data_IF_338387740960
#
_entry.id   IF_338387740960
#
_cell.length_a   1.000
_cell.length_b   1.000
_cell.length_c   1.000
_cell.angle_alpha   90.00
_cell.angle_beta   90.00
_cell.angle_gamma   90.00
#
_symmetry.space_group_name_H-M   'P 1'
#
loop_
_entity.id
_entity.type
_entity.pdbx_description
1 polymer ?
#
# COMPACT_ATOMS: atom_id res chain seq x y z
N UNK A 1 1.70 20.94 -17.45
CA UNK A 1 0.25 21.21 -17.39
C UNK A 1 -0.37 21.06 -16.04
N UNK A 2 -1.05 22.37 -15.99
CA UNK A 2 -1.86 22.47 -15.09
C UNK A 2 -3.66 21.59 -14.81
N UNK A 3 -3.09 20.72 -13.71
CA UNK A 3 -4.01 19.82 -13.27
C UNK A 3 -5.53 20.67 -13.37
N UNK A 4 -6.72 20.22 -13.39
CA UNK A 4 -7.96 20.49 -13.98
C UNK A 4 -8.95 20.19 -12.55
N UNK A 5 -9.65 20.89 -12.06
CA UNK A 5 -10.59 20.54 -10.42
C UNK A 5 -11.92 21.09 -10.18
N UNK A 6 -12.47 20.05 -10.02
CA UNK A 6 -14.11 20.90 -10.19
C UNK A 6 -14.79 20.89 -8.62
N UNK A 7 -14.82 21.71 -8.63
CA UNK A 7 -15.35 21.95 -7.04
C UNK A 7 -16.69 22.00 -7.08
N UNK A 8 -17.57 21.21 -6.15
CA UNK A 8 -19.28 21.16 -5.95
C UNK A 8 -19.56 21.34 -5.18
N UNK A 9 -20.83 22.55 -4.70
CA UNK A 9 -20.75 22.98 -3.48
C UNK A 9 -22.22 22.79 -3.55
N UNK A 10 -23.10 22.78 -2.13
CA UNK A 10 -24.50 23.24 -1.74
C UNK A 10 -24.71 24.66 -1.95
N UNK A 11 -24.78 25.21 -3.00
CA UNK A 11 -24.90 27.01 -3.26
C UNK A 11 -23.70 27.67 -2.93
N UNK A 12 -24.08 28.73 -3.28
CA UNK A 12 -22.94 29.68 -2.94
C UNK A 12 -21.92 29.29 -1.78
N UNK A 13 -22.51 29.12 -0.55
CA UNK A 13 -21.88 29.33 0.70
C UNK A 13 -21.24 28.29 0.74
N UNK A 14 -21.88 26.61 0.46
CA UNK A 14 -20.66 26.05 0.22
C UNK A 14 -19.80 25.48 -0.92
N UNK A 15 -20.27 26.54 -1.76
CA UNK A 15 -19.07 26.40 -2.97
C UNK A 15 -17.98 27.37 -2.83
N UNK A 16 -18.08 28.57 -1.73
CA UNK A 16 -16.60 28.85 -1.17
C UNK A 16 -16.16 28.84 -0.17
N UNK A 17 -16.79 27.67 0.86
CA UNK A 17 -15.73 27.00 1.92
C UNK A 17 -15.07 26.26 0.64
N UNK A 18 -15.32 25.29 0.44
CA UNK A 18 -14.63 24.86 -1.02
C UNK A 18 -13.84 25.28 -1.90
N UNK A 19 -13.59 26.71 -2.17
CA UNK A 19 -12.46 27.25 -2.77
C UNK A 19 -11.73 28.07 -1.36
N UNK A 20 -12.29 28.19 -0.56
CA UNK A 20 -11.05 28.10 0.44
C UNK A 20 -10.32 26.83 0.81
N UNK A 21 -10.89 25.94 0.95
CA UNK A 21 -10.14 24.23 0.86
C UNK A 21 -9.14 24.45 -0.10
N UNK A 22 -9.44 24.94 -1.37
CA UNK A 22 -9.03 25.03 -2.57
C UNK A 22 -7.40 25.72 -2.48
N UNK A 23 -7.61 26.81 -1.86
CA UNK A 23 -6.49 27.68 -2.01
C UNK A 23 -4.39 27.10 -1.54
N UNK A 24 -4.93 26.23 -0.95
CA UNK A 24 -3.35 25.85 -0.54
C UNK A 24 -2.90 24.82 -1.77
N UNK A 25 -3.70 24.36 -2.80
CA UNK A 25 -3.06 23.64 -3.76
C UNK A 25 -2.48 24.15 -4.60
N UNK A 26 -1.70 25.89 -4.52
CA UNK A 26 -1.22 26.01 -5.33
C UNK A 26 -1.02 26.14 -6.88
N UNK A 27 -0.09 26.95 -7.77
CA UNK A 27 0.09 26.75 -9.46
C UNK A 27 -0.26 25.97 -10.23
N UNK A 28 -0.37 24.40 -9.80
CA UNK A 28 -0.41 23.60 -10.49
C UNK A 28 -2.06 23.38 -10.42
N UNK A 29 -2.93 23.87 -9.71
CA UNK A 29 -4.21 23.48 -10.05
C UNK A 29 -5.00 24.46 -10.83
N UNK A 30 -5.87 24.22 -11.75
CA UNK A 30 -6.90 25.02 -12.10
C UNK A 30 -8.44 24.78 -11.36
N UNK A 31 -8.86 25.76 -10.65
CA UNK A 31 -10.02 25.24 -9.77
C UNK A 31 -11.04 25.86 -10.39
N UNK A 32 -11.86 25.28 -10.96
CA UNK A 32 -13.54 25.68 -11.48
C UNK A 32 -14.41 25.06 -10.24
N UNK A 33 -15.19 26.13 -9.96
CA UNK A 33 -16.27 26.20 -9.33
C UNK A 33 -17.53 25.96 -9.70
N UNK A 34 -18.39 25.69 -9.29
CA UNK A 34 -19.78 25.07 -9.83
C UNK A 34 -20.89 25.38 -8.34
N UNK A 35 -21.93 25.91 -8.64
CA UNK A 35 -23.08 26.12 -7.12
C UNK A 35 -24.49 24.78 -7.72
N UNK A 36 -23.73 23.69 -7.47
CA UNK A 36 -24.66 22.24 -7.73
C UNK A 36 -24.83 21.77 -9.25
N UNK A 37 -25.55 20.84 -9.45
CA UNK A 37 -25.72 19.56 -10.47
C UNK A 37 -25.69 20.28 -12.07
N UNK A 38 -26.39 21.61 -11.96
CA UNK A 38 -26.22 22.15 -13.68
C UNK A 38 -25.05 22.35 -13.93
N UNK A 39 -24.63 23.21 -13.08
CA UNK A 39 -23.37 23.99 -13.37
C UNK A 39 -21.79 22.49 -13.40
N UNK A 40 -22.42 21.91 -12.44
CA UNK A 40 -21.65 21.11 -12.53
C UNK A 40 -21.50 20.05 -14.21
N UNK A 41 -22.57 19.56 -14.08
CA UNK A 41 -22.45 19.43 -15.89
C UNK A 41 -22.13 20.02 -17.18
N UNK A 42 -22.49 21.41 -16.92
CA UNK A 42 -21.78 22.51 -17.76
C UNK A 42 -20.35 22.49 -17.84
N UNK A 43 -19.98 22.41 -16.90
CA UNK A 43 -18.23 22.64 -16.71
C UNK A 43 -17.69 21.26 -17.18
N UNK A 44 -17.93 19.66 -17.08
CA UNK A 44 -17.99 18.95 -18.01
C UNK A 44 -17.57 18.59 -19.57
N UNK A 45 -18.61 19.68 -20.26
CA UNK A 45 -18.43 20.16 -21.53
C UNK A 45 -17.06 21.19 -22.24
N UNK A 46 -16.78 21.05 -21.13
CA UNK A 46 -15.54 22.33 -21.61
C UNK A 46 -14.06 21.38 -21.45
N UNK A 47 -14.34 20.25 -21.27
CA UNK A 47 -13.11 19.42 -21.60
C UNK A 47 -12.38 18.67 -20.49
N UNK A 48 -11.77 17.68 -20.43
CA UNK A 48 -11.37 16.99 -19.61
C UNK A 48 -11.04 17.60 -17.79
N UNK A 49 -11.76 16.77 -16.60
CA UNK A 49 -10.64 17.00 -15.51
C UNK A 49 -10.65 15.75 -14.97
N UNK A 50 -9.28 16.63 -14.51
CA UNK A 50 -8.33 15.55 -13.32
C UNK A 50 -9.26 14.90 -12.55
N UNK A 51 -9.93 16.10 -11.22
CA UNK A 51 -10.75 15.80 -10.28
C UNK A 51 -11.75 16.54 -10.16
N UNK A 52 -12.56 15.72 -9.17
CA UNK A 52 -13.88 16.21 -9.15
C UNK A 52 -13.79 16.30 -7.43
N UNK A 53 -14.66 17.03 -6.63
CA UNK A 53 -14.40 17.44 -5.21
C UNK A 53 -15.76 17.97 -4.80
N UNK A 54 -16.78 16.81 -4.71
CA UNK A 54 -18.44 17.24 -4.79
C UNK A 54 -18.73 16.85 -2.79
N UNK A 55 -19.47 18.01 -2.76
CA UNK A 55 -20.46 18.00 -1.19
C UNK A 55 -21.10 16.51 -1.57
N UNK A 56 -21.77 15.85 0.17
CA UNK A 56 -23.18 15.05 -0.34
C UNK A 56 -24.21 15.85 -0.84
N UNK A 57 -24.74 16.48 -0.69
CA UNK A 57 -25.66 17.06 -0.80
C UNK A 57 -25.21 18.21 -1.65
N UNK A 58 -25.77 18.61 -2.92
CA UNK A 58 -25.58 19.44 -3.92
C UNK A 58 -26.75 20.14 -4.57
N UNK A 59 -27.26 21.04 -5.06
CA UNK A 59 -28.09 22.43 -5.09
C UNK A 59 -28.73 21.54 -6.56
N UNK A 60 -29.52 20.68 -6.50
CA UNK A 60 -30.37 19.55 -7.28
C UNK A 60 -30.23 18.46 -7.33
N UNK A 61 -29.30 17.89 -6.63
CA UNK A 61 -29.41 16.56 -6.16
C UNK A 61 -28.35 15.82 -5.25
N UNK A 62 -27.78 14.75 -5.69
CA UNK A 62 -26.84 13.91 -4.53
C UNK A 62 -25.58 14.21 -5.59
N UNK A 63 -24.26 14.54 -4.35
CA UNK A 63 -23.29 14.27 -5.03
C UNK A 63 -22.34 13.09 -4.86
N UNK A 64 -22.97 12.32 -4.35
CA UNK A 64 -22.68 10.94 -4.81
C UNK A 64 -23.39 9.91 -5.96
N UNK A 65 -24.58 10.59 -6.11
CA UNK A 65 -25.22 10.25 -7.34
C UNK A 65 -24.19 10.50 -8.59
N UNK A 66 -24.27 11.98 -8.41
CA UNK A 66 -23.39 12.49 -9.87
C UNK A 66 -21.98 11.71 -9.73
N UNK A 67 -21.25 11.49 -8.37
CA UNK A 67 -19.94 11.30 -8.40
C UNK A 67 -19.87 9.67 -9.53
N UNK A 68 -21.19 8.47 -9.19
CA UNK A 68 -21.68 7.47 -9.81
C UNK A 68 -21.43 7.55 -11.17
N UNK A 69 -22.28 8.58 -11.61
CA UNK A 69 -22.45 9.03 -12.96
C UNK A 69 -21.56 9.06 -13.74
N UNK A 70 -20.58 9.71 -13.55
CA UNK A 70 -19.18 10.39 -13.54
C UNK A 70 -18.18 8.99 -14.05
N UNK A 71 -18.40 8.58 -13.34
CA UNK A 71 -17.68 6.72 -13.18
C UNK A 71 -17.43 6.35 -14.50
N UNK A 72 -18.43 6.33 -14.77
CA UNK A 72 -19.03 5.67 -16.59
C UNK A 72 -18.28 6.36 -17.38
N UNK A 73 -18.88 7.76 -17.90
CA UNK A 73 -18.69 8.36 -18.36
C UNK A 73 -17.16 9.80 -18.46
N UNK A 74 -16.75 9.19 -17.24
CA UNK A 74 -15.00 10.03 -16.97
C UNK A 74 -14.25 9.42 -16.26
N UNK A 75 -13.84 7.48 -16.43
CA UNK A 75 -13.27 6.81 -15.61
C UNK A 75 -11.59 7.35 -15.16
N UNK A 76 -11.40 8.65 -15.68
CA UNK A 76 -9.98 8.78 -15.66
C UNK A 76 -10.04 10.39 -14.41
N UNK A 77 -11.17 10.52 -13.94
CA UNK A 77 -11.08 11.83 -13.31
C UNK A 77 -11.67 10.77 -11.81
N UNK A 78 -10.17 11.34 -11.24
CA UNK A 78 -10.27 11.24 -9.64
C UNK A 78 -11.41 11.89 -8.75
N UNK A 79 -12.35 11.05 -7.98
CA UNK A 79 -13.38 11.21 -7.80
C UNK A 79 -13.76 11.29 -5.81
N UNK A 80 -13.91 12.81 -5.43
CA UNK A 80 -13.90 12.65 -3.54
C UNK A 80 -15.25 13.04 -3.54
N UNK A 81 -15.78 12.44 -2.55
CA UNK A 81 -17.02 13.01 -1.53
C UNK A 81 -17.02 13.97 -0.32
N UNK A 82 -17.18 15.06 -0.07
CA UNK A 82 -16.98 15.67 1.09
C UNK A 82 -18.24 15.22 1.45
N UNK A 83 -18.02 14.55 3.16
CA UNK A 83 -19.41 14.55 4.11
C UNK A 83 -18.97 14.68 5.53
N UNK A 84 -20.46 14.63 6.31
CA UNK A 84 -19.50 14.68 7.38
C UNK A 84 -20.30 12.99 8.15
N UNK A 85 -18.91 12.56 9.19
CA UNK A 85 -18.44 11.40 9.61
C UNK A 85 -19.61 10.76 10.30
N UNK A 86 -20.68 11.52 10.23
CA UNK A 86 -22.29 10.99 11.10
C UNK A 86 -23.06 10.20 10.22
N UNK A 87 -22.78 10.72 9.13
CA UNK A 87 -23.56 10.14 7.48
C UNK A 87 -22.54 8.79 7.09
N UNK A 88 -23.13 7.78 7.79
CA UNK A 88 -22.44 6.21 7.73
C UNK A 88 -23.17 5.68 6.42
N UNK A 89 -24.24 5.87 6.16
CA UNK A 89 -24.56 5.75 4.74
C UNK A 89 -23.71 6.06 3.05
N UNK A 90 -23.50 7.19 3.53
CA UNK A 90 -22.47 7.59 2.60
C UNK A 90 -21.34 7.06 2.18
N UNK A 91 -20.28 7.21 3.62
CA UNK A 91 -19.40 6.67 4.01
C UNK A 91 -18.97 4.95 3.40
N UNK A 92 -20.16 4.38 3.62
CA UNK A 92 -19.80 3.15 3.32
C UNK A 92 -20.57 3.25 2.05
N UNK A 93 -21.03 3.83 1.12
CA UNK A 93 -21.23 3.62 -0.13
C UNK A 93 -20.12 4.58 -1.27
N UNK A 94 -19.02 5.02 -0.28
CA UNK A 94 -18.13 5.65 -0.99
C UNK A 94 -16.69 4.46 -1.46
N UNK A 95 -17.10 3.76 -0.27
CA UNK A 95 -15.91 2.64 -0.49
C UNK A 95 -15.94 1.46 -1.38
N UNK A 96 -17.63 1.57 -1.76
CA UNK A 96 -17.82 0.51 -2.79
C UNK A 96 -18.18 0.57 -4.33
N UNK A 97 -17.77 2.43 -4.52
CA UNK A 97 -17.71 2.86 -5.72
C UNK A 97 -16.52 3.54 -6.26
N UNK A 98 -15.64 3.39 -5.71
CA UNK A 98 -14.12 3.72 -6.32
C UNK A 98 -13.76 5.31 -5.48
N UNK A 99 -14.87 5.59 -5.10
CA UNK A 99 -14.69 7.37 -4.79
C UNK A 99 -14.07 7.56 -3.15
N UNK A 100 -13.18 8.56 -3.10
CA UNK A 100 -12.06 9.08 -1.74
C UNK A 100 -13.24 9.70 -1.06
N UNK A 101 -13.29 9.58 0.41
CA UNK A 101 -13.99 9.76 0.89
C UNK A 101 -13.45 10.89 1.60
N UNK A 102 -13.52 11.87 2.52
CA UNK A 102 -13.24 13.23 2.42
C UNK A 102 -14.20 14.04 4.05
N UNK A 103 -13.69 13.58 5.63
CA UNK A 103 -14.29 14.41 6.14
C UNK A 103 -14.98 15.75 7.00
N UNK A 104 -15.57 15.89 6.68
CA UNK A 104 -16.30 17.43 7.20
C UNK A 104 -15.94 17.00 8.67
N UNK A 105 -15.22 18.39 9.36
CA UNK A 105 -14.17 19.85 8.76
C UNK A 105 -13.18 19.47 7.72
N UNK A 106 -12.76 19.99 6.98
CA UNK A 106 -11.51 19.73 6.31
C UNK A 106 -11.24 20.57 5.98
N UNK A 107 -9.34 20.48 6.32
CA UNK A 107 -8.54 21.60 6.27
C UNK A 107 -8.10 21.78 4.68
N UNK A 108 -7.23 22.68 4.22
CA UNK A 108 -6.75 22.98 3.22
C UNK A 108 -5.58 21.92 2.69
N UNK A 109 -4.92 21.28 3.93
CA UNK A 109 -3.44 20.56 4.04
C UNK A 109 -4.44 19.30 3.73
N UNK A 110 -5.22 18.94 4.35
CA UNK A 110 -6.15 17.57 3.95
C UNK A 110 -6.46 17.56 2.49
N UNK A 111 -6.82 18.56 1.84
CA UNK A 111 -7.33 18.16 0.77
C UNK A 111 -6.58 17.89 -0.07
N UNK A 112 -5.39 18.94 -0.09
CA UNK A 112 -4.06 18.62 -0.93
C UNK A 112 -3.82 16.88 -0.96
N UNK A 113 -3.29 16.68 0.76
CA UNK A 113 -2.51 15.33 0.69
C UNK A 113 -3.79 14.45 -0.07
N UNK A 114 -4.81 14.79 0.31
CA UNK A 114 -5.81 13.44 -0.80
C UNK A 114 -5.78 13.73 -2.10
N UNK A 115 -5.94 14.57 -2.26
CA UNK A 115 -5.71 14.92 -4.17
C UNK A 115 -4.03 14.28 -4.63
N UNK A 116 -2.95 14.42 -3.65
CA UNK A 116 -2.14 13.92 -3.92
C UNK A 116 -2.02 13.02 -3.66
N UNK A 117 -2.09 12.42 -3.00
CA UNK A 117 -2.30 10.78 -2.87
C UNK A 117 -3.17 10.00 -3.88
N UNK A 118 -3.82 10.70 -4.28
CA UNK A 118 -4.92 9.70 -5.65
C UNK A 118 -4.11 9.84 -6.88
N UNK A 119 -3.83 10.63 -6.73
CA UNK A 119 -2.63 10.90 -8.65
C UNK A 119 -1.03 10.37 -8.39
N UNK A 120 -0.83 10.03 -6.58
CA UNK A 120 -0.10 9.08 -7.00
C UNK A 120 -0.27 7.76 -7.02
N UNK A 121 -1.36 7.24 -6.97
CA UNK A 121 -1.81 5.74 -7.02
C UNK A 121 -2.34 5.51 -8.27
N UNK A 122 -2.63 7.10 -9.31
CA UNK A 122 -3.33 7.06 -10.51
C UNK A 122 -1.88 6.64 -11.26
N UNK A 123 -0.52 6.77 -11.18
CA UNK A 123 0.93 6.34 -11.69
C UNK A 123 0.63 4.91 -11.48
N UNK A 124 0.75 4.20 -10.43
CA UNK A 124 0.72 3.52 -10.24
C UNK A 124 -0.57 2.25 -10.84
N UNK A 125 -1.68 2.81 -10.83
CA UNK A 125 -2.82 2.27 -11.66
C UNK A 125 -3.21 2.75 -13.27
N UNK A 126 -2.12 3.22 -13.46
CA UNK A 126 -2.37 4.38 -14.69
C UNK A 126 -0.89 3.45 -15.53
N UNK A 127 -0.21 2.58 -15.02
CA UNK A 127 1.00 2.20 -15.57
C UNK A 127 0.33 1.05 -16.79
N UNK A 128 -0.55 1.33 -17.76
CA UNK A 128 -1.06 0.58 -19.24
C UNK A 128 -0.65 -0.69 -18.99
N UNK A 129 0.89 -1.21 -18.87
CA UNK A 129 1.31 -2.64 -18.84
C UNK A 129 0.98 -3.65 -17.68
N UNK A 130 0.81 -2.62 -16.17
CA UNK A 130 0.44 -3.34 -14.95
C UNK A 130 -0.81 -3.47 -15.08
N UNK A 131 -1.63 -2.72 -15.92
CA UNK A 131 -3.15 -2.76 -15.81
C UNK A 131 -3.68 -3.55 -16.96
N UNK A 132 -2.63 -4.24 -17.76
CA UNK A 132 -3.08 -4.73 -18.59
C UNK A 132 -2.72 -6.54 -18.38
N UNK A 133 -1.39 -6.54 -17.74
CA UNK A 133 -1.19 -7.83 -17.16
C UNK A 133 -2.36 -7.87 -16.30
N UNK A 134 -2.65 -7.28 -15.15
CA UNK A 134 -3.60 -7.50 -14.60
C UNK A 134 -5.28 -7.95 -14.81
N UNK A 135 -5.58 -7.11 -15.73
CA UNK A 135 -6.14 -7.05 -16.81
C UNK A 135 -6.80 -9.01 -17.46
N UNK A 136 -5.60 -9.18 -17.60
CA UNK A 136 -5.18 -11.05 -18.23
C UNK A 136 -5.44 -12.08 -17.31
N UNK A 137 -4.89 -11.70 -15.97
CA UNK A 137 -5.40 -12.36 -14.82
C UNK A 137 -6.72 -13.13 -14.37
N UNK A 138 -6.29 -14.49 -14.91
CA UNK A 138 -7.88 -15.49 -14.04
C UNK A 138 -7.71 -15.66 -13.07
N UNK A 139 -6.87 -15.22 -11.98
CA UNK A 139 -7.15 -15.73 -11.03
C UNK A 139 -6.25 -14.27 -10.02
N UNK A 140 -7.16 -13.73 -9.25
CA UNK A 140 -6.88 -12.38 -8.21
C UNK A 140 -7.40 -12.41 -7.21
N UNK A 141 -6.74 -12.43 -6.09
CA UNK A 141 -7.18 -12.77 -5.07
C UNK A 141 -8.24 -11.53 -4.56
N UNK A 142 -9.79 -11.54 -4.22
CA UNK A 142 -10.38 -10.49 -3.76
C UNK A 142 -10.14 -10.42 -2.19
N UNK A 143 -10.22 -9.14 -1.97
CA UNK A 143 -10.72 -9.37 -0.41
C UNK A 143 -11.26 -9.64 0.02
N UNK A 144 -11.13 -10.56 1.98
CA UNK A 144 -11.78 -11.59 1.97
C UNK A 144 -13.15 -10.56 2.80
N UNK A 145 -14.43 -11.45 2.58
CA UNK A 145 -15.43 -11.07 3.40
C UNK A 145 -14.93 -10.68 4.97
N UNK A 146 -14.56 -11.80 5.55
CA UNK A 146 -14.29 -11.19 6.65
C UNK A 146 -13.46 -10.11 7.19
N UNK A 147 -12.68 -9.62 6.37
CA UNK A 147 -11.51 -8.37 6.29
C UNK A 147 -12.92 -6.96 6.32
N UNK A 148 -13.89 -7.09 5.27
CA UNK A 148 -14.57 -5.63 5.39
C UNK A 148 -15.84 -6.25 6.84
N UNK A 149 -15.86 -7.08 6.93
CA UNK A 149 -16.79 -7.23 8.17
C UNK A 149 -16.21 -6.96 9.52
N UNK A 150 -14.84 -7.02 9.82
CA UNK A 150 -14.16 -6.62 10.62
C UNK A 150 -13.48 -5.56 10.45
N UNK A 151 -13.39 -4.54 9.76
CA UNK A 151 -13.25 -3.24 9.40
C UNK A 151 -14.76 -2.66 9.30
N UNK A 152 -15.87 -3.42 9.38
CA UNK A 152 -17.38 -2.73 9.47
C UNK A 152 -17.71 -2.63 11.31
N UNK A 153 -16.71 -3.29 11.48
CA UNK A 153 -17.29 -3.55 13.09
C UNK A 153 -15.96 -2.65 13.86
N UNK A 154 -15.12 -2.69 13.20
CA UNK A 154 -14.12 -1.96 13.93
C UNK A 154 -14.95 -0.17 13.61
N UNK A 155 -15.51 0.11 12.47
CA UNK A 155 -16.17 1.74 12.53
C UNK A 155 -17.33 1.55 13.02
N UNK A 156 -17.91 0.75 14.30
CA UNK A 156 -19.27 0.66 14.86
C UNK A 156 -18.75 1.45 16.12
N UNK A 157 -19.63 2.38 16.75
CA UNK A 157 -19.40 3.08 18.00
C UNK A 157 -20.02 1.80 19.02
N UNK A 158 -20.41 0.62 19.33
CA UNK A 158 -20.25 -0.27 20.13
C UNK A 158 -19.51 -1.49 19.70
N UNK A 159 -17.97 -1.35 18.88
CA UNK A 159 -17.33 -2.49 18.62
C UNK A 159 -16.42 -2.31 19.93
N UNK A 160 -16.16 -3.88 19.96
CA UNK A 160 -15.54 -4.60 20.95
C UNK A 160 -14.42 -5.27 19.93
N UNK A 161 -13.24 -6.02 20.67
CA UNK A 161 -12.33 -6.75 20.34
C UNK A 161 -12.35 -8.14 20.65
N UNK A 162 -13.51 -8.56 21.49
CA UNK A 162 -14.39 -9.44 21.46
C UNK A 162 -15.73 -9.58 20.62
N UNK A 163 -16.31 -9.13 20.06
CA UNK A 163 -17.01 -8.98 19.04
C UNK A 163 -16.09 -9.56 17.30
N UNK A 164 -14.78 -8.76 17.75
CA UNK A 164 -13.97 -9.30 16.49
C UNK A 164 -13.23 -10.48 16.56
N UNK A 165 -13.19 -10.78 17.32
CA UNK A 165 -12.36 -12.65 17.68
C UNK A 165 -13.71 -13.42 17.67
N UNK A 166 -14.47 -13.12 18.00
CA UNK A 166 -16.26 -13.81 17.89
C UNK A 166 -16.52 -13.91 16.24
N UNK A 167 -16.17 -12.92 15.63
CA UNK A 167 -16.49 -13.22 13.84
C UNK A 167 -15.19 -13.79 13.65
N UNK A 168 -13.98 -13.93 13.77
CA UNK A 168 -12.97 -14.45 13.47
C UNK A 168 -12.97 -16.20 13.24
N UNK A 169 -13.39 -16.10 14.89
CA UNK A 169 -13.73 -17.40 15.00
C UNK A 169 -14.76 -18.12 14.25
N UNK A 170 -15.71 -18.05 13.45
CA UNK A 170 -16.74 -18.45 12.79
C UNK A 170 -15.84 -19.24 11.52
N UNK A 171 -14.40 -18.32 11.50
CA UNK A 171 -13.86 -18.77 10.12
C UNK A 171 -12.89 -19.97 10.60
N UNK A 172 -12.64 -20.93 10.50
CA UNK A 172 -11.79 -21.98 11.02
C UNK A 172 -10.12 -21.67 10.18
N UNK A 173 -10.34 -21.52 8.85
CA UNK A 173 -8.90 -21.03 8.17
C UNK A 173 -8.16 -19.99 8.76
N UNK A 174 -9.21 -18.95 8.65
CA UNK A 174 -8.52 -17.60 9.20
C UNK A 174 -8.42 -17.84 10.99
N UNK A 175 -8.96 -18.21 11.72
CA UNK A 175 -8.42 -18.83 13.07
C UNK A 175 -7.58 -19.62 13.43
N UNK A 176 -7.22 -20.79 12.53
CA UNK A 176 -6.03 -21.29 12.46
C UNK A 176 -4.80 -20.27 12.19
N UNK A 177 -4.77 -20.03 11.12
CA UNK A 177 -3.71 -18.88 10.73
C UNK A 177 -3.34 -17.65 11.11
N UNK A 178 -4.64 -17.18 12.20
CA UNK A 178 -4.38 -16.24 12.74
C UNK A 178 -3.53 -16.56 14.38
N UNK A 179 -4.28 -17.67 14.64
CA UNK A 179 -3.33 -18.70 16.16
C UNK A 179 -1.96 -19.14 15.47
N UNK A 180 -1.82 -19.33 14.29
CA UNK A 180 -0.27 -19.73 14.04
C UNK A 180 0.71 -18.53 14.08
N UNK A 181 -0.18 -17.63 13.26
CA UNK A 181 0.89 -16.16 13.40
C UNK A 181 1.05 -15.50 15.11
N UNK A 182 0.07 -15.55 16.11
CA UNK A 182 0.30 -14.94 17.11
C UNK A 182 1.16 -16.18 18.15
N UNK A 183 1.58 -17.09 17.72
CA UNK A 183 2.49 -18.00 18.25
C UNK A 183 3.86 -18.05 17.96
N UNK A 184 3.83 -17.37 16.55
CA UNK A 184 5.25 -17.45 15.95
C UNK A 184 6.05 -16.29 16.66
N UNK A 185 7.39 -16.54 16.44
CA UNK A 185 8.49 -15.97 17.75
C UNK A 185 8.30 -14.51 16.65
N UNK A 186 7.63 -14.43 15.65
CA UNK A 186 7.70 -12.58 15.69
C UNK A 186 6.87 -11.75 16.37
N UNK A 187 6.05 -12.67 17.71
CA UNK A 187 5.13 -11.88 18.73
C UNK A 187 5.88 -12.26 20.27
N UNK A 188 6.66 -13.06 19.75
CA UNK A 188 7.84 -13.43 21.12
C UNK A 188 6.54 -13.45 22.35
N UNK A 189 5.65 -14.11 22.35
CA UNK A 189 4.43 -14.53 23.33
C UNK A 189 5.07 -15.20 24.51
N UNK A 190 5.34 -15.08 25.71
CA UNK A 190 5.73 -16.32 26.76
C UNK A 190 4.82 -17.63 27.23
N UNK A 191 3.63 -17.90 26.09
CA UNK A 191 2.56 -18.70 26.00
C UNK A 191 2.07 -19.10 25.28
N UNK A 192 1.25 -20.34 24.63
CA UNK A 192 0.24 -19.85 23.60
C UNK A 192 -0.86 -19.72 23.94
N UNK A 193 -1.13 -19.30 23.02
CA UNK A 193 -2.71 -18.48 22.80
C UNK A 193 -3.33 -19.47 21.75
N UNK A 194 -4.51 -20.46 22.19
CA UNK A 194 -5.39 -20.98 21.79
C UNK A 194 -6.82 -20.39 21.29
N UNK A 195 -7.31 -19.41 21.71
CA UNK A 195 -8.42 -18.25 21.77
C UNK A 195 -7.96 -17.18 20.85
N UNK A 196 -9.02 -17.33 19.77
CA UNK A 196 -9.02 -15.95 18.43
C UNK A 196 -9.52 -14.99 19.13
N UNK A 197 -10.51 -14.98 19.90
CA UNK A 197 -10.64 -13.43 20.93
C UNK A 197 -9.49 -12.69 21.90
N UNK A 198 -8.49 -13.98 22.06
CA UNK A 198 -7.40 -13.58 22.61
C UNK A 198 -6.04 -13.09 22.22
N UNK A 199 -6.57 -13.60 21.01
CA UNK A 199 -5.40 -13.45 20.15
C UNK A 199 -5.32 -11.91 19.46
N UNK A 200 -6.80 -11.34 19.25
CA UNK A 200 -7.28 -9.86 18.41
C UNK A 200 -7.16 -9.39 19.67
N UNK A 201 -7.16 -9.77 20.93
CA UNK A 201 -6.58 -8.83 22.05
C UNK A 201 -5.18 -8.16 22.46
N UNK A 202 -4.49 -9.36 22.14
CA UNK A 202 -3.12 -9.10 22.11
C UNK A 202 -2.48 -8.72 20.75
N UNK A 203 -3.10 -8.48 20.19
CA UNK A 203 -2.69 -7.80 18.49
C UNK A 203 -3.28 -6.89 18.67
N UNK A 204 -4.35 -6.56 18.83
CA UNK A 204 -5.02 -5.05 18.78
C UNK A 204 -5.30 -4.84 17.38
N UNK A 205 -6.73 -3.89 17.25
CA UNK A 205 -7.45 -4.15 15.79
C UNK A 205 -6.62 -3.90 14.69
N UNK A 206 -5.39 -3.26 14.33
CA UNK A 206 -4.94 -2.50 12.75
C UNK A 206 -3.76 -3.91 12.90
N UNK A 207 -3.45 -4.81 13.32
CA UNK A 207 -2.41 -5.23 13.28
C UNK A 207 -3.23 -6.67 13.44
N UNK A 208 -4.51 -6.79 13.95
CA UNK A 208 -5.60 -8.30 13.27
C UNK A 208 -5.91 -8.25 12.16
N UNK A 209 -6.36 -6.56 11.33
CA UNK A 209 -6.53 -6.52 10.16
C UNK A 209 -5.35 -6.84 9.25
N UNK A 210 -4.36 -6.25 9.52
CA UNK A 210 -3.40 -6.85 8.02
C UNK A 210 -2.93 -8.11 8.28
N UNK A 211 -2.82 -9.01 9.51
CA UNK A 211 -2.79 -10.52 9.64
C UNK A 211 -3.72 -11.08 9.06
N UNK A 212 -5.20 -10.32 8.93
CA UNK A 212 -6.09 -10.95 8.22
C UNK A 212 -5.91 -10.85 6.48
N UNK A 213 -5.78 -10.14 6.02
CA UNK A 213 -5.20 -9.70 4.94
C UNK A 213 -4.02 -10.65 4.39
N UNK A 214 -3.00 -10.52 4.96
CA UNK A 214 -2.07 -11.54 4.55
C UNK A 214 -2.31 -12.86 4.89
N UNK A 215 -3.39 -13.58 5.84
CA UNK A 215 -3.44 -15.37 5.96
C UNK A 215 -4.43 -15.64 4.63
N UNK A 216 -5.62 -14.48 4.51
CA UNK A 216 -6.04 -14.50 3.26
C UNK A 216 -5.86 -14.82 1.65
N UNK A 217 -4.63 -13.96 1.72
CA UNK A 217 -3.81 -14.18 0.43
C UNK A 217 -3.06 -14.85 0.15
N UNK A 218 -2.03 -15.43 1.24
CA UNK A 218 -1.52 -16.34 1.16
C UNK A 218 -2.67 -17.86 1.47
N UNK A 219 -3.48 -18.39 1.78
CA UNK A 219 -4.87 -19.42 1.95
C UNK A 219 -5.31 -19.22 0.31
N UNK A 220 -5.57 -18.28 -0.40
CA UNK A 220 -5.73 -18.27 -1.66
C UNK A 220 -4.73 -19.06 -2.76
N UNK A 221 -3.86 -19.10 -2.60
CA UNK A 221 -2.29 -19.75 -3.20
C UNK A 221 -1.98 -20.54 -2.46
N UNK A 222 -2.74 -21.21 -1.20
CA UNK A 222 -1.70 -22.64 -0.84
C UNK A 222 -1.44 -23.78 -2.06
N UNK A 223 -2.24 -23.61 -3.09
CA UNK A 223 -2.59 -24.79 -3.86
C UNK A 223 -1.14 -24.45 -5.03
N UNK A 224 -0.34 -23.74 -4.76
CA UNK A 224 1.27 -23.43 -5.16
C UNK A 224 1.77 -24.67 -4.96
N UNK A 225 2.36 -25.99 -4.79
CA UNK A 225 3.35 -26.62 -4.92
C UNK A 225 4.54 -26.62 -5.97
N UNK A 226 5.89 -25.92 -5.86
CA UNK A 226 6.75 -26.15 -7.04
C UNK A 226 8.08 -26.30 -5.83
N UNK A 227 9.11 -27.02 -6.61
CA UNK A 227 10.33 -26.98 -6.02
C UNK A 227 10.85 -25.95 -5.93
N UNK A 228 10.53 -24.74 -7.26
CA UNK A 228 11.74 -23.63 -6.93
C UNK A 228 10.83 -22.34 -6.17
N UNK A 229 9.42 -22.55 -6.11
CA UNK A 229 8.61 -21.27 -4.96
C UNK A 229 8.05 -21.99 -3.76
N UNK A 230 7.97 -21.60 -2.94
CA UNK A 230 7.81 -22.40 -1.85
C UNK A 230 7.04 -20.64 -0.33
N UNK A 231 5.76 -20.77 -0.87
CA UNK A 231 4.76 -20.47 -0.20
C UNK A 231 4.76 -19.85 1.50
N UNK A 232 5.30 -21.19 2.10
CA UNK A 232 5.63 -21.30 3.39
C UNK A 232 7.05 -19.89 3.88
N UNK A 233 7.99 -20.41 2.90
CA UNK A 233 9.17 -19.24 2.81
C UNK A 233 9.04 -17.53 2.65
N UNK A 234 7.85 -17.50 1.45
CA UNK A 234 7.62 -16.30 1.68
C UNK A 234 6.46 -15.87 2.64
N UNK A 235 5.78 -16.73 3.04
CA UNK A 235 5.02 -16.35 4.54
C UNK A 235 6.13 -15.77 4.92
N UNK A 236 6.75 -16.55 5.80
CA UNK A 236 8.08 -16.62 6.83
C UNK A 236 8.94 -15.23 6.27
N UNK A 237 9.17 -14.61 5.56
CA UNK A 237 9.93 -13.88 5.20
C UNK A 237 8.85 -12.29 5.07
N UNK A 238 7.41 -12.23 4.65
CA UNK A 238 6.47 -11.80 5.08
C UNK A 238 6.51 -10.96 6.61
N UNK A 239 6.27 -12.15 7.58
CA UNK A 239 6.04 -12.03 9.00
C UNK A 239 7.87 -11.02 9.36
N UNK A 240 8.97 -11.58 9.24
CA UNK A 240 9.73 -11.07 9.60
C UNK A 240 9.72 -9.82 9.03
N UNK A 241 9.48 -9.64 7.59
CA UNK A 241 9.94 -7.69 7.06
C UNK A 241 8.89 -7.14 8.09
N UNK A 242 7.84 -7.62 8.42
CA UNK A 242 6.49 -6.60 8.83
C UNK A 242 7.05 -6.20 10.28
N UNK A 243 7.63 -7.12 10.75
CA UNK A 243 8.08 -7.28 12.34
C UNK A 243 9.44 -6.02 12.21
N UNK A 244 10.48 -6.50 11.73
CA UNK A 244 11.45 -5.29 11.13
C UNK A 244 11.29 -4.13 10.91
N UNK A 245 9.97 -4.20 9.68
CA UNK A 245 9.52 -2.56 9.21
C UNK A 245 9.22 -1.55 10.86
N UNK A 246 8.01 -2.78 11.45
CA UNK A 246 7.70 -1.81 12.95
C UNK A 246 8.72 -1.92 13.67
N UNK A 247 9.84 -2.13 13.69
CA UNK A 247 10.92 -2.14 14.71
C UNK A 247 11.35 -0.97 14.30
N UNK A 248 12.03 -0.61 12.89
CA UNK A 248 12.36 0.35 12.46
C UNK A 248 11.91 1.68 12.47
N UNK A 249 10.49 1.96 12.50
CA UNK A 249 9.35 2.84 12.36
C UNK A 249 9.58 2.91 14.19
N UNK A 250 9.48 2.32 15.00
CA UNK A 250 9.73 2.54 16.24
C UNK A 250 10.68 3.17 16.86
N UNK A 251 12.01 2.53 16.48
CA UNK A 251 13.26 3.05 16.52
C UNK A 251 13.36 4.26 16.28
N UNK A 252 13.30 4.88 14.97
CA UNK A 252 12.86 6.26 14.21
C UNK A 252 12.16 7.43 15.54
N UNK A 253 11.02 6.93 16.13
CA UNK A 253 9.91 7.27 16.58
C UNK A 253 9.09 8.02 16.07
N UNK A 254 8.92 7.20 14.77
CA UNK A 254 7.54 7.53 14.01
C UNK A 254 6.33 7.66 14.66
N UNK A 255 5.21 8.26 13.87
CA UNK A 255 3.95 8.22 14.22
C UNK A 255 2.62 6.92 14.18
N UNK A 256 2.42 6.38 15.31
CA UNK A 256 1.30 5.28 15.52
C UNK A 256 1.03 4.77 13.97
N UNK A 257 0.19 5.69 13.29
CA UNK A 257 0.23 5.26 11.74
C UNK A 257 0.73 4.83 10.48
N UNK A 258 2.37 5.57 11.21
CA UNK A 258 2.84 5.04 10.19
C UNK A 258 3.61 3.77 10.50
N UNK A 259 4.13 3.72 12.13
CA UNK A 259 4.15 2.19 12.20
C UNK A 259 3.52 1.14 11.95
N UNK A 260 2.02 1.37 11.93
CA UNK A 260 1.11 0.02 11.93
C UNK A 260 1.13 -0.17 10.48
N UNK A 261 1.41 1.09 9.89
CA UNK A 261 1.56 1.21 8.00
C UNK A 261 2.88 0.38 7.24
N UNK A 262 4.00 1.07 8.27
CA UNK A 262 5.12 -0.11 7.83
C UNK A 262 4.90 -1.32 8.64
N UNK A 263 3.90 -2.31 9.49
CA UNK A 263 4.23 -3.56 9.58
C UNK A 263 2.96 -4.09 8.19
N UNK A 264 2.11 -3.47 8.17
CA UNK A 264 1.50 -3.60 7.08
C UNK A 264 1.68 -3.85 5.72
N UNK A 265 2.43 -2.75 5.30
CA UNK A 265 3.18 -3.18 4.37
C UNK A 265 4.49 -4.04 4.17
N UNK A 266 5.31 -4.07 5.21
CA UNK A 266 5.69 -5.09 5.08
C UNK A 266 5.79 -6.46 5.26
N UNK A 267 4.75 -6.82 5.51
CA UNK A 267 3.39 -8.57 5.66
C UNK A 267 3.28 -8.60 4.16
N UNK A 268 2.98 -7.22 3.09
CA UNK A 268 1.79 -7.47 1.80
C UNK A 268 3.11 -7.09 0.86
N UNK A 269 4.40 -6.34 1.32
CA UNK A 269 5.62 -5.76 0.17
C UNK A 269 5.70 -7.24 -0.88
N UNK A 270 5.75 -8.43 -0.94
CA UNK A 270 6.01 -9.61 -2.02
C UNK A 270 4.84 -9.73 -2.53
N UNK A 271 3.32 -9.87 -1.95
CA UNK A 271 1.97 -10.39 -2.45
C UNK A 271 2.28 -10.45 -3.95
N UNK A 272 2.87 -9.74 -4.92
CA UNK A 272 3.21 -9.89 -5.89
C UNK A 272 3.67 -10.57 -6.82
N UNK A 273 4.73 -11.75 -6.06
CA UNK A 273 5.25 -12.78 -6.32
C UNK A 273 4.03 -14.05 -6.08
N UNK A 274 2.76 -14.11 -5.68
CA UNK A 274 2.24 -14.89 -5.27
C UNK A 274 1.11 -14.74 -6.31
N UNK A 275 1.15 -13.27 -6.87
CA UNK A 275 0.13 -13.72 -8.39
C UNK A 275 0.92 -13.56 -9.34
N UNK A 276 2.18 -13.54 -9.61
CA UNK A 276 3.65 -14.27 -10.67
C UNK A 276 3.04 -15.82 -10.40
N UNK A 277 3.80 -16.19 -9.25
CA UNK A 277 3.51 -17.84 -9.24
C UNK A 277 1.94 -18.50 -9.64
N UNK A 278 0.80 -17.79 -9.50
CA UNK A 278 -0.58 -18.08 -9.75
C UNK A 278 -0.81 -18.41 -11.16
N UNK A 279 -0.43 -17.23 -11.72
CA UNK A 279 -0.99 -16.69 -13.13
C UNK A 279 -0.02 -17.28 -14.31
N UNK A 280 1.10 -17.15 -13.99
CA UNK A 280 2.24 -17.63 -14.70
C UNK A 280 3.19 -18.96 -14.18
N UNK A 281 2.53 -20.03 -13.47
CA UNK A 281 3.26 -20.70 -12.72
C UNK A 281 4.59 -21.25 -14.03
N UNK A 282 4.58 -21.65 -14.88
CA UNK A 282 5.37 -22.14 -15.76
C UNK A 282 6.74 -21.26 -16.00
N UNK A 283 6.07 -20.31 -16.48
CA UNK A 283 7.43 -18.98 -17.18
C UNK A 283 7.49 -18.17 -15.61
N UNK A 284 7.21 -18.23 -14.73
CA UNK A 284 7.67 -17.49 -13.03
C UNK A 284 8.51 -18.45 -12.61
N UNK A 285 8.21 -19.58 -12.52
CA UNK A 285 9.76 -20.79 -12.27
C UNK A 285 10.70 -20.75 -12.90
N UNK A 286 10.84 -20.68 -14.43
CA UNK A 286 12.30 -20.45 -15.30
C UNK A 286 12.82 -18.72 -14.94
N UNK A 287 12.12 -17.65 -14.66
CA UNK A 287 12.62 -16.31 -14.14
C UNK A 287 13.27 -16.72 -12.58
N UNK A 288 12.65 -17.44 -11.93
CA UNK A 288 13.16 -17.66 -10.33
C UNK A 288 14.46 -18.45 -10.52
N UNK A 289 14.36 -19.66 -11.47
CA UNK A 289 15.94 -20.26 -11.83
C UNK A 289 17.11 -19.34 -12.57
N UNK A 290 16.61 -18.45 -13.51
CA UNK A 290 17.45 -17.93 -14.77
C UNK A 290 17.98 -16.94 -12.92
N UNK A 291 17.14 -16.07 -12.54
CA UNK A 291 17.77 -15.38 -11.41
C UNK A 291 18.98 -16.58 -9.93
N UNK A 292 18.40 -17.14 -9.84
CA UNK A 292 19.42 -18.40 -9.34
C UNK A 292 20.96 -18.50 -9.52
N UNK A 293 20.64 -18.77 -10.77
CA UNK A 293 21.64 -19.47 -11.98
C UNK A 293 22.57 -18.47 -12.79
N UNK A 294 22.04 -17.05 -12.61
CA UNK A 294 22.64 -16.00 -13.06
C UNK A 294 23.16 -14.72 -12.06
N UNK A 295 22.98 -15.17 -10.58
CA UNK A 295 23.06 -14.52 -9.38
C UNK A 295 22.67 -13.20 -9.73
N UNK A 296 21.30 -12.95 -10.24
CA UNK A 296 20.75 -11.77 -10.08
C UNK A 296 19.38 -11.11 -9.16
N UNK A 297 19.25 -10.34 -8.63
CA UNK A 297 18.12 -9.80 -7.58
C UNK A 297 16.91 -10.11 -8.64
N UNK A 298 15.75 -10.94 -8.09
CA UNK A 298 14.43 -11.94 -8.71
C UNK A 298 13.75 -10.53 -9.27
N UNK A 299 13.75 -9.47 -9.23
CA UNK A 299 12.94 -8.14 -9.46
C UNK A 299 13.83 -7.91 -10.67
N UNK A 300 14.85 -7.55 -10.98
CA UNK A 300 15.97 -7.37 -12.15
C UNK A 300 15.70 -8.26 -13.51
N UNK A 301 15.13 -9.65 -12.80
CA UNK A 301 15.01 -11.15 -13.99
C UNK A 301 13.36 -10.92 -14.26
N UNK A 302 12.27 -10.62 -12.86
CA UNK A 302 11.25 -10.43 -13.68
C UNK A 302 10.96 -9.44 -14.70
N UNK A 303 11.84 -7.52 -14.54
CA UNK A 303 11.38 -6.90 -15.56
C UNK A 303 11.74 -7.14 -16.67
N UNK A 304 13.13 -7.89 -16.87
CA UNK A 304 13.76 -8.72 -17.89
C UNK A 304 12.59 -9.35 -18.57
N UNK A 305 12.14 -10.36 -18.41
CA UNK A 305 11.08 -11.40 -18.74
C UNK A 305 9.59 -10.77 -18.76
N UNK A 306 9.19 -9.99 -18.02
CA UNK A 306 7.77 -9.50 -17.79
C UNK A 306 7.27 -8.45 -18.06
N UNK A 307 8.73 -7.51 -18.25
CA UNK A 307 8.89 -6.05 -17.84
C UNK A 307 7.78 -5.29 -16.92
N UNK A 308 7.91 -6.09 -15.73
CA UNK A 308 7.20 -5.97 -14.54
C UNK A 308 7.53 -6.61 -13.30
N UNK A 309 7.61 -5.44 -12.43
CA UNK A 309 8.01 -6.45 -11.14
C UNK A 309 6.96 -6.63 -10.46
N UNK A 310 7.53 -7.67 -9.68
CA UNK A 310 6.15 -8.05 -8.25
C UNK A 310 5.69 -7.15 -7.50
N UNK A 311 6.50 -5.92 -7.04
CA UNK A 311 6.65 -4.95 -6.36
C UNK A 311 5.49 -3.83 -6.85
N UNK A 312 5.86 -4.06 -8.36
CA UNK A 312 4.48 -2.94 -8.93
C UNK A 312 3.07 -3.33 -9.45
N UNK A 313 3.51 -4.86 -9.36
CA UNK A 313 2.27 -5.99 -9.47
C UNK A 313 1.22 -5.40 -8.23
N UNK A 314 2.37 -6.17 -6.79
CA UNK A 314 1.59 -5.99 -5.57
C UNK A 314 1.09 -4.85 -5.22
N UNK A 315 1.73 -3.44 -5.79
CA UNK A 315 1.26 -1.94 -5.16
C UNK A 315 0.23 -1.89 -6.45
N UNK A 316 -0.48 -2.57 -7.36
CA UNK A 316 -1.72 -2.56 -8.48
C UNK A 316 -2.69 -3.29 -7.53
N UNK A 317 -2.22 -4.08 -7.07
CA UNK A 317 -3.42 -5.29 -6.30
C UNK A 317 -4.04 -4.80 -5.23
N UNK A 318 -2.97 -4.24 -4.24
CA UNK A 318 -3.27 -3.68 -2.91
C UNK A 318 -3.83 -2.11 -3.17
N UNK A 319 -4.20 -1.38 -4.40
CA UNK A 319 -5.02 0.14 -4.79
C UNK A 319 -5.91 -0.32 -5.11
N UNK A 320 -6.26 -1.60 -5.77
CA UNK A 320 -7.22 -2.25 -6.16
C UNK A 320 -8.50 -2.66 -5.14
N UNK A 321 -7.85 -3.28 -3.91
CA UNK A 321 -8.20 -3.18 -2.74
C UNK A 321 -8.53 -1.87 -1.91
N UNK A 322 -8.08 -1.05 -2.32
CA UNK A 322 -8.54 0.32 -1.29
C UNK A 322 -7.25 0.49 -0.49
N UNK A 323 -6.18 -0.17 -0.41
CA UNK A 323 -5.43 0.40 0.80
C UNK A 323 -5.13 1.28 1.01
N UNK A 324 -4.19 1.90 1.89
CA UNK A 324 -3.75 3.06 2.00
C UNK A 324 -2.15 3.54 1.40
N UNK A 325 -2.53 4.63 0.74
CA UNK A 325 -1.30 5.11 -0.48
C UNK A 325 0.43 5.26 -0.14
N UNK A 326 0.27 5.03 1.13
CA UNK A 326 1.64 5.21 1.91
C UNK A 326 1.84 3.64 1.74
N UNK A 327 1.37 2.21 2.00
CA UNK A 327 1.41 1.09 1.46
C UNK A 327 1.53 0.67 0.32
N UNK A 328 0.90 1.08 -0.10
CA UNK A 328 1.06 0.98 -1.66
C UNK A 328 2.31 1.53 -2.37
N UNK A 329 2.85 2.80 -1.66
CA UNK A 329 4.32 3.07 -2.33
C UNK A 329 5.07 2.46 -1.71
N UNK A 330 5.07 2.09 -0.67
CA UNK A 330 5.93 1.09 0.48
C UNK A 330 6.05 -0.11 -0.56
N UNK A 331 5.22 -0.87 -0.79
CA UNK A 331 5.19 -2.18 -1.51
C UNK A 331 5.65 -2.12 -2.81
N UNK A 332 5.35 -0.99 -3.50
CA UNK A 332 5.91 -0.94 -5.09
C UNK A 332 6.45 -0.04 -5.21
N UNK A 333 7.84 0.65 -4.06
CA UNK A 333 9.34 1.22 -4.28
C UNK A 333 10.00 0.45 -3.49
N UNK A 334 9.54 -0.40 -3.16
CA UNK A 334 10.68 -1.27 -1.51
C UNK A 334 12.36 -1.60 -2.19
N UNK A 335 12.17 -1.63 -3.30
CA UNK A 335 13.46 -2.22 -4.22
C UNK A 335 14.18 -0.99 -5.17
N UNK A 336 13.48 0.50 -5.58
CA UNK A 336 14.09 1.34 -5.67
C UNK A 336 13.41 2.87 -5.05
N UNK A 337 14.09 3.14 -3.39
CA UNK A 337 13.31 3.94 -2.83
C UNK A 337 13.16 5.53 -3.32
N UNK A 338 14.78 5.52 -3.87
CA UNK A 338 15.26 6.62 -4.40
C UNK A 338 14.44 7.16 -5.42
N UNK A 339 13.35 6.46 -5.96
CA UNK A 339 12.57 6.61 -6.71
C UNK A 339 11.38 7.68 -6.41
N UNK A 340 11.48 7.54 -4.97
CA UNK A 340 9.88 8.66 -4.36
C UNK A 340 10.39 9.99 -3.85
N UNK A 341 9.63 10.73 -4.16
CA UNK A 341 10.04 12.19 -4.16
C UNK A 341 9.89 12.96 -2.59
N UNK A 342 9.35 12.38 -1.99
CA UNK A 342 9.46 12.26 -0.43
C UNK A 342 10.73 12.40 0.30
N UNK A 343 11.17 13.40 1.08
CA UNK A 343 12.16 13.71 2.15
C UNK A 343 12.09 13.23 3.16
N UNK A 344 11.11 12.47 3.62
CA UNK A 344 10.30 12.46 5.13
C UNK A 344 10.71 10.98 5.17
N UNK A 345 10.69 10.17 6.41
CA UNK A 345 10.42 8.87 6.65
C UNK A 345 9.27 8.39 6.72
N UNK A 346 9.10 7.24 5.88
CA UNK A 346 7.96 6.81 5.83
C UNK A 346 7.76 5.24 6.06
N UNK A 347 6.37 4.65 6.05
CA UNK A 347 6.77 3.14 5.74
C UNK A 347 7.48 2.26 4.62
N UNK A 348 7.58 3.37 3.23
CA UNK A 348 8.80 3.16 2.37
C UNK A 348 10.17 2.56 2.76
N UNK A 349 10.42 3.35 3.75
CA UNK A 349 11.91 3.57 4.13
C UNK A 349 11.81 2.58 5.18
N UNK A 350 11.03 2.22 6.25
CA UNK A 350 11.03 1.20 7.12
C UNK A 350 10.67 -0.82 6.19
N UNK A 351 10.29 -0.46 5.05
CA UNK A 351 9.90 -1.58 4.59
C UNK A 351 11.43 -2.02 3.86
N UNK A 352 11.85 -1.09 2.96
CA UNK A 352 13.03 -1.37 2.30
C UNK A 352 13.73 -1.75 3.18
N UNK A 353 14.87 -0.57 4.23
CA UNK A 353 15.53 -1.48 5.54
C UNK A 353 15.32 -2.74 5.81
N UNK A 354 13.87 -3.22 6.11
CA UNK A 354 13.34 -4.61 6.88
C UNK A 354 13.96 -5.73 5.98
N UNK A 355 13.54 -5.48 4.68
CA UNK A 355 13.22 -6.29 3.61
C UNK A 355 14.70 -6.97 3.29
N UNK A 356 15.99 -5.99 2.82
CA UNK A 356 17.00 -6.03 3.16
C UNK A 356 17.71 -6.86 4.00
N UNK A 357 17.19 -6.27 5.24
CA UNK A 357 18.35 -6.96 6.62
C UNK A 357 17.80 -8.68 6.94
N UNK A 358 16.18 -8.83 6.83
CA UNK A 358 16.02 -10.31 6.70
C UNK A 358 16.10 -11.13 5.24
N UNK A 359 16.82 -10.82 4.34
CA UNK A 359 17.32 -11.15 3.37
C UNK A 359 18.84 -11.70 3.72
N UNK A 360 19.37 -10.37 4.34
CA UNK A 360 20.70 -10.84 4.84
C UNK A 360 20.70 -12.01 5.67
N UNK A 361 19.68 -11.85 6.75
CA UNK A 361 19.86 -12.93 8.06
C UNK A 361 19.85 -14.46 6.82
N UNK A 362 18.57 -14.53 6.20
CA UNK A 362 18.48 -15.42 5.36
C UNK A 362 19.88 -16.22 4.91
N UNK A 363 20.50 -15.32 3.99
CA UNK A 363 21.65 -15.58 2.75
C UNK A 363 22.62 -15.63 3.67
N UNK A 364 23.04 -15.71 4.89
CA UNK A 364 24.01 -15.91 5.49
C UNK A 364 24.52 -17.90 5.69
N UNK A 365 23.69 -18.08 5.09
CA UNK A 365 23.77 -19.78 4.70
C UNK A 365 24.56 -20.28 3.42
N UNK A 366 24.27 -19.84 2.04
CA UNK A 366 25.26 -20.07 1.53
C UNK A 366 25.67 -19.50 0.14
N UNK A 367 24.93 -18.15 -0.06
CA UNK A 367 24.90 -17.04 -1.28
C UNK A 367 25.97 -16.12 -1.30
N UNK A 368 26.37 -15.78 -2.09
CA UNK A 368 27.55 -14.12 -2.44
C UNK A 368 26.60 -13.24 -1.83
N UNK A 369 27.08 -12.28 -0.77
CA UNK A 369 26.15 -11.23 0.12
C UNK A 369 26.43 -10.17 -0.90
N UNK A 370 26.77 -10.31 -1.98
CA UNK A 370 27.03 -8.80 -3.34
C UNK A 370 25.64 -9.38 -3.84
N UNK A 371 24.98 -9.82 -4.03
CA UNK A 371 23.41 -9.94 -4.86
C UNK A 371 21.83 -10.11 -4.05
N UNK A 372 22.04 -9.73 -2.43
CA UNK A 372 21.01 -10.01 -2.01
C UNK A 372 20.50 -8.08 -1.72
N UNK A 373 19.51 -7.89 -2.04
CA UNK A 373 18.80 -6.22 -1.47
C UNK A 373 19.95 -5.59 -0.30
N UNK A 374 20.63 -4.85 -0.81
CA UNK A 374 21.58 -4.07 -0.14
C UNK A 374 20.12 -2.78 0.40
N UNK A 375 20.30 -2.15 1.66
CA UNK A 375 19.80 -0.75 1.75
C UNK A 375 21.07 0.04 1.35
N UNK A 376 19.58 1.07 0.46
CA UNK A 376 20.32 1.99 -0.48
C UNK A 376 20.77 3.28 0.17
N UNK A 377 21.79 3.03 0.37
CA UNK A 377 22.15 4.35 1.70
C UNK A 377 22.33 5.60 1.22
N UNK A 378 22.42 6.17 -0.64
CA UNK A 378 22.44 6.99 -0.70
C UNK A 378 21.21 7.82 -0.81
N UNK A 379 19.57 6.64 -1.05
CA UNK A 379 18.43 7.36 -0.48
C UNK A 379 18.20 7.79 1.33
N UNK A 380 18.82 6.77 2.60
CA UNK A 380 18.47 7.34 3.46
C UNK A 380 19.42 8.46 3.83
N UNK A 381 20.92 8.62 3.09
CA UNK A 381 21.16 9.93 3.08
C UNK A 381 20.50 11.09 2.45
N UNK A 382 20.19 11.06 1.42
CA UNK A 382 19.22 12.15 1.16
C UNK A 382 17.97 12.26 1.73
N UNK A 383 17.59 11.52 2.64
CA UNK A 383 16.62 11.38 3.74
C UNK A 383 17.11 12.19 4.98
N UNK A 384 18.61 12.13 5.18
CA UNK A 384 19.64 12.48 6.59
C UNK A 384 18.96 11.64 7.85
N UNK A 385 18.87 10.45 7.37
CA UNK A 385 18.80 9.49 8.57
C UNK A 385 20.23 8.24 8.53
N UNK A 386 20.73 8.22 7.68
CA UNK A 386 22.00 7.26 7.05
C UNK A 386 22.33 6.56 8.71
N UNK A 387 22.28 7.86 9.71
CA UNK A 387 23.68 7.20 10.45
C UNK A 387 22.36 7.09 11.70
N UNK A 388 20.93 6.82 11.31
CA UNK A 388 20.89 5.81 12.58
C UNK A 388 20.37 4.22 12.22
N UNK A 389 21.34 4.09 11.09
CA UNK A 389 21.14 2.52 10.75
C UNK A 389 21.70 1.34 11.90
N UNK A 390 22.55 1.82 12.70
CA UNK A 390 23.23 1.34 13.86
C UNK A 390 22.07 1.49 14.93
N UNK A 391 21.32 2.15 15.44
CA UNK A 391 20.71 2.27 16.20
C UNK A 391 19.16 1.59 15.86
N UNK A 392 18.68 1.79 14.67
CA UNK A 392 17.94 0.13 14.33
C UNK A 392 18.47 -0.70 14.13
N UNK A 393 19.43 -0.80 14.04
CA UNK A 393 19.78 -2.24 13.85
C UNK A 393 20.22 -3.14 15.33
N UNK A 394 20.39 -2.34 16.26
CA UNK A 394 20.80 -2.80 17.47
C UNK A 394 19.11 -2.92 18.41
N UNK A 395 18.24 -2.19 18.13
CA UNK A 395 16.99 -2.44 18.49
C UNK A 395 15.85 -3.51 17.61
N UNK A 396 16.41 -3.67 17.02
CA UNK A 396 15.96 -4.89 16.28
C UNK A 396 16.70 -5.99 16.32
N UNK A 397 17.62 -6.11 17.42
CA UNK A 397 18.61 -7.44 17.87
C UNK A 397 19.61 -8.27 17.09
N UNK A 398 19.80 -7.30 15.77
CA UNK A 398 20.64 -8.24 14.47
C UNK A 398 22.06 -7.63 14.98
N UNK A 399 22.93 -8.57 14.29
CA UNK A 399 24.33 -8.21 14.29
C UNK A 399 25.06 -7.30 13.81
N UNK A 400 25.60 -6.38 14.53
CA UNK A 400 26.39 -5.06 13.88
C UNK A 400 26.77 -5.36 11.97
N UNK A 401 26.67 -4.54 11.88
CA UNK A 401 27.20 -4.81 10.34
C UNK A 401 28.81 -4.98 10.30
N UNK A 402 28.96 -6.54 9.91
CA UNK A 402 30.52 -6.50 9.71
C UNK A 402 31.46 -4.94 8.79
N UNK A 403 32.16 -4.72 9.35
CA UNK A 403 33.25 -3.95 8.95
C UNK A 403 33.95 -4.26 7.43
N UNK A 404 33.54 -4.69 6.61
CA UNK A 404 34.34 -5.47 5.32
C UNK A 404 33.13 -5.52 3.62
N UNK A 405 32.25 -5.17 4.21
CA UNK A 405 30.89 -5.35 3.03
C UNK A 405 31.02 -3.88 1.97
N UNK A 406 31.56 -3.11 2.20
CA UNK A 406 31.68 -1.76 1.10
C UNK A 406 31.88 -2.21 -0.25
N UNK A 407 30.75 -2.78 -0.86
CA UNK A 407 30.82 -3.09 -2.51
C UNK A 407 31.81 -1.31 -2.70
N UNK A 408 32.89 -1.28 -3.44
CA UNK A 408 33.57 -0.78 -4.17
C UNK A 408 32.39 0.47 -5.10
N UNK A 409 32.40 1.33 -5.66
CA UNK A 409 31.39 2.01 -6.59
C UNK A 409 31.83 1.70 -7.45
N UNK A 410 32.60 0.97 -8.45
CA UNK A 410 32.85 0.79 -10.00
C UNK A 410 31.87 0.47 -10.44
N UNK A 411 30.89 -0.89 -10.30
CA UNK A 411 30.25 -1.34 -10.86
C UNK A 411 28.78 -1.51 -11.20
N UNK A 412 28.26 0.18 -10.72
CA UNK A 412 26.92 0.17 -11.52
C UNK A 412 26.65 1.08 -12.16
N UNK A 413 27.19 1.46 -13.00
CA UNK A 413 26.88 2.84 -14.02
C UNK A 413 26.61 2.35 -15.59
N UNK A 414 26.33 0.83 -15.46
CA UNK A 414 25.81 0.47 -17.01
C UNK A 414 24.59 0.18 -17.21
N UNK A 415 23.74 0.77 -16.44
CA UNK A 415 22.40 0.22 -16.87
C UNK A 415 20.89 1.31 -16.40
N UNK A 416 21.54 2.75 -16.02
CA UNK A 416 20.86 3.98 -15.90
C UNK A 416 20.76 4.64 -17.07
N UNK A 417 20.06 3.58 -18.04
CA UNK A 417 19.57 4.58 -19.20
C UNK A 417 17.66 4.91 -18.96
N UNK A 418 17.81 6.51 -18.60
CA UNK A 418 17.03 7.32 -17.79
C UNK A 418 15.66 7.04 -18.46
N UNK A 419 15.27 6.07 -16.90
CA UNK A 419 13.37 6.55 -17.16
C UNK A 419 13.25 8.06 -16.02
N UNK A 420 12.89 8.43 -16.84
CA UNK A 420 12.21 9.65 -15.96
C UNK A 420 11.40 10.23 -14.89
N UNK A 421 11.99 10.67 -13.97
CA UNK A 421 11.32 10.36 -12.83
C UNK A 421 10.58 10.84 -13.02
N UNK A 422 8.84 9.91 -12.33
CA UNK A 422 7.72 9.75 -12.67
C UNK A 422 7.18 11.47 -11.96
N UNK A 423 6.65 12.52 -12.81
CA UNK A 423 6.77 13.38 -12.86
C UNK A 423 4.87 13.69 -12.09
N UNK A 424 5.38 14.47 -10.93
CA UNK A 424 4.05 14.67 -10.07
C UNK A 424 2.91 14.95 -10.64
#
# INVERSE_FOLDING_TARGET
MNRRLLLIGDGPRGLHQLQQLASALGPTWYVIGANGLAEAQAALGHGPLDAIVAELRIGGGSGLQFLNEITELHPKTQRFLLADLSDKQAVTKCVGTSHHYLATPCDPQTLRAALDRAFSLDVWLMNDRVRKFIGQMQKLPSIPTLYFQVVKELQSPMSSLETIGNLIAKDLVMTAKLLQLINSAVFGLRRQIANPTEAVLCLGAETTKSVLLLAHTFSYFDKIKTSSFSVDRLWEHALATGSLARQVSQSQGAALDTIEESFTAGLLHDIGKLVFACNLTSEYIKVIQSAQRENKPLWIMEEEAFSLTHAEVGACVLGIWGLPVSIIEAVGLHHYPSRFLSKEFSALTAVHVANAWDQEQRGKSKVDTSLLPHVDLEYLKDLGIQDQLPQWRADCKLPPIEQGATASPESNSGHAQARAPLAA
#
